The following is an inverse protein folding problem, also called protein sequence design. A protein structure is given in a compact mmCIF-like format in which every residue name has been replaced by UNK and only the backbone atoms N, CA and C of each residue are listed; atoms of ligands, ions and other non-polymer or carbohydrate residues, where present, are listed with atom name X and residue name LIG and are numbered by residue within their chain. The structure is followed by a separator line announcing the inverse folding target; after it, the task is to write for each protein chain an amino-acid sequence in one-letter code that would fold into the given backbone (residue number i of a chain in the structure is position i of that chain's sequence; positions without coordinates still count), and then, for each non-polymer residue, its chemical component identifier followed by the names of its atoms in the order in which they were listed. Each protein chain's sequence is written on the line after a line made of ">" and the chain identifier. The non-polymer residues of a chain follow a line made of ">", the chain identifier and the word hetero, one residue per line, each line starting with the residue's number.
data_IF_636170849560
#
_entry.id   IF_636170849560
#
_cell.length_a   1.000
_cell.length_b   1.000
_cell.length_c   1.000
_cell.angle_alpha   90.00
_cell.angle_beta   90.00
_cell.angle_gamma   90.00
#
_symmetry.space_group_name_H-M   'P 1'
#
loop_
_entity.id
_entity.type
_entity.pdbx_description
1 polymer ?
#
# COMPACT_ATOMS: atom_id res chain seq x y z
N UNK A 1 -8.50 0.76 -19.36
CA UNK A 1 -7.91 2.00 -18.82
C UNK A 1 -8.98 3.27 -17.96
N UNK A 2 -8.77 4.14 -17.46
CA UNK A 2 -9.47 5.37 -17.22
C UNK A 2 -9.92 6.30 -18.30
N UNK A 3 -11.28 6.53 -18.79
CA UNK A 3 -11.15 7.35 -19.63
C UNK A 3 -11.53 8.85 -19.36
N UNK A 4 -11.85 9.39 -18.15
CA UNK A 4 -12.00 10.88 -17.47
C UNK A 4 -11.53 10.71 -15.88
N UNK A 5 -11.71 11.92 -14.91
CA UNK A 5 -11.40 11.84 -13.56
C UNK A 5 -12.77 11.69 -13.04
N UNK A 6 -14.34 11.81 -13.58
CA UNK A 6 -15.28 11.89 -12.61
C UNK A 6 -15.76 10.30 -13.08
N UNK A 7 -15.68 9.27 -13.74
CA UNK A 7 -15.43 8.15 -14.39
C UNK A 7 -14.41 7.24 -12.66
N UNK A 8 -13.44 7.64 -12.77
CA UNK A 8 -12.67 7.52 -11.92
C UNK A 8 -13.29 7.72 -10.15
N UNK A 9 -13.86 8.67 -9.82
CA UNK A 9 -14.35 8.44 -8.55
C UNK A 9 -15.67 8.04 -8.56
N UNK A 10 -16.14 7.71 -9.85
CA UNK A 10 -17.63 6.84 -9.41
C UNK A 10 -17.48 5.11 -8.81
N UNK A 11 -16.22 4.83 -10.07
CA UNK A 11 -15.07 3.32 -9.85
C UNK A 11 -14.84 3.24 -8.27
N UNK A 12 -13.97 4.29 -8.10
CA UNK A 12 -13.40 4.45 -6.72
C UNK A 12 -14.43 3.96 -5.85
N UNK A 13 -15.57 5.06 -5.66
CA UNK A 13 -16.93 4.75 -4.67
C UNK A 13 -17.59 3.43 -4.59
N UNK A 14 -17.56 2.82 -5.88
CA UNK A 14 -18.00 1.42 -6.40
C UNK A 14 -17.78 0.35 -5.83
N UNK A 15 -16.16 0.68 -5.61
CA UNK A 15 -15.16 -0.05 -4.60
C UNK A 15 -14.79 0.12 -3.62
N UNK A 16 -16.05 1.14 -2.70
CA UNK A 16 -15.93 1.58 -1.23
C UNK A 16 -14.58 2.34 -0.81
N UNK A 17 -13.74 3.07 -2.01
CA UNK A 17 -12.79 4.09 -1.60
C UNK A 17 -13.54 5.51 -2.22
N UNK A 18 -13.54 5.99 -1.29
CA UNK A 18 -13.66 7.67 -1.03
C UNK A 18 -12.76 8.66 -1.31
N UNK A 19 -12.78 8.66 -2.99
CA UNK A 19 -11.20 9.83 -3.24
C UNK A 19 -11.97 10.84 -3.25
N UNK A 20 -11.30 11.95 -3.16
CA UNK A 20 -11.55 13.19 -3.80
C UNK A 20 -10.97 13.28 -5.31
N UNK A 21 -11.40 14.63 -5.55
CA UNK A 21 -11.05 14.88 -7.05
C UNK A 21 -9.54 14.99 -7.30
N UNK A 22 -8.67 15.68 -6.18
CA UNK A 22 -7.29 15.45 -6.54
C UNK A 22 -6.38 14.35 -6.51
N UNK A 23 -6.83 13.43 -5.94
CA UNK A 23 -6.28 12.01 -5.67
C UNK A 23 -6.73 11.37 -6.97
N UNK A 24 -8.21 11.12 -7.65
CA UNK A 24 -8.41 11.06 -8.84
C UNK A 24 -7.75 11.63 -10.39
N UNK A 25 -7.71 12.70 -10.34
CA UNK A 25 -6.47 13.08 -10.93
C UNK A 25 -5.44 12.82 -10.97
N UNK A 26 -4.55 12.43 -9.89
CA UNK A 26 -3.44 12.16 -9.71
C UNK A 26 -3.46 10.60 -10.42
N UNK A 27 -4.25 9.69 -10.03
CA UNK A 27 -5.07 8.35 -10.57
C UNK A 27 -4.41 8.68 -12.32
N UNK A 28 -5.34 9.48 -12.81
CA UNK A 28 -5.51 9.76 -14.23
C UNK A 28 -4.06 10.43 -14.97
N UNK A 29 -3.70 11.00 -14.71
CA UNK A 29 -2.47 11.32 -14.78
C UNK A 29 -1.34 10.60 -14.78
N UNK A 30 -0.73 9.79 -13.51
CA UNK A 30 -0.48 8.35 -13.49
C UNK A 30 -0.67 8.00 -14.69
N UNK A 31 -1.73 6.92 -15.04
CA UNK A 31 -2.60 6.22 -16.27
C UNK A 31 -1.78 6.52 -17.48
N UNK A 32 -2.32 8.11 -17.59
CA UNK A 32 -1.82 8.61 -18.86
C UNK A 32 -0.20 8.85 -19.36
N UNK A 33 0.49 9.66 -18.29
CA UNK A 33 1.86 9.72 -18.07
C UNK A 33 2.82 8.31 -18.20
N UNK A 34 2.29 7.52 -17.47
CA UNK A 34 2.72 6.08 -17.65
C UNK A 34 3.73 6.49 -16.35
N UNK A 35 3.40 6.82 -15.32
CA UNK A 35 4.43 7.80 -14.31
C UNK A 35 4.28 7.01 -12.62
N UNK A 36 4.79 6.63 -11.70
CA UNK A 36 4.30 6.08 -10.89
C UNK A 36 3.86 7.41 -9.93
N UNK A 37 2.88 6.52 -9.37
CA UNK A 37 1.96 7.68 -8.26
C UNK A 37 2.26 7.06 -6.71
N UNK A 38 3.05 8.20 -6.31
CA UNK A 38 3.79 8.31 -4.96
C UNK A 38 2.42 9.09 -3.94
N UNK A 39 2.23 7.99 -3.06
CA UNK A 39 1.03 8.57 -1.64
C UNK A 39 1.84 8.87 -0.54
N UNK A 40 2.15 9.65 0.15
CA UNK A 40 2.80 10.39 1.14
C UNK A 40 1.46 10.97 1.85
N UNK A 41 1.65 10.74 3.26
CA UNK A 41 0.52 11.11 4.23
C UNK A 41 1.05 10.35 5.75
N UNK A 42 -0.81 10.42 6.45
CA UNK A 42 -0.04 9.76 8.09
C UNK A 42 -0.44 8.15 7.96
N UNK A 43 -0.10 7.43 9.00
CA UNK A 43 -0.33 6.19 8.74
C UNK A 43 -1.89 6.04 9.12
N UNK A 44 -2.72 5.42 8.34
CA UNK A 44 -3.92 5.14 8.20
C UNK A 44 -4.86 5.31 7.68
N UNK A 45 -4.72 6.37 6.82
CA UNK A 45 -5.33 7.26 5.96
C UNK A 45 -5.93 6.73 4.80
N UNK A 46 -5.23 5.13 4.05
CA UNK A 46 -6.08 4.89 3.41
C UNK A 46 -4.94 4.67 1.70
N UNK A 47 -3.97 5.10 2.14
CA UNK A 47 -2.83 4.89 0.78
C UNK A 47 -2.60 3.45 0.13
N UNK A 48 -2.37 2.35 1.10
CA UNK A 48 -2.33 1.17 0.44
C UNK A 48 -3.59 0.69 -0.08
N UNK A 49 -4.82 1.02 0.40
CA UNK A 49 -6.01 1.04 -0.21
C UNK A 49 -6.25 1.21 -1.68
N UNK A 50 -5.47 2.03 -1.43
CA UNK A 50 -5.58 3.04 -3.47
C UNK A 50 -5.40 2.37 -4.23
N UNK A 51 -3.93 1.38 -4.08
CA UNK A 51 -3.70 0.48 -5.01
C UNK A 51 -4.26 -1.03 -5.16
N UNK A 52 -5.15 -1.52 -4.11
CA UNK A 52 -5.75 -2.42 -4.41
C UNK A 52 -7.26 -2.14 -4.81
N UNK A 53 -7.57 -0.46 -4.71
CA UNK A 53 -9.15 -0.39 -5.25
C UNK A 53 -8.49 -0.55 -6.70
N UNK A 54 -7.66 0.09 -7.21
CA UNK A 54 -7.27 0.41 -8.76
C UNK A 54 -7.29 -0.72 -9.30
N UNK A 55 -6.27 -2.05 -8.74
CA UNK A 55 -6.05 -3.10 -9.18
C UNK A 55 -7.52 -3.95 -9.30
N UNK A 56 -8.13 -3.91 -8.22
CA UNK A 56 -9.66 -4.41 -9.01
C UNK A 56 -10.45 -3.73 -10.19
N UNK A 57 -10.64 -1.96 -9.94
CA UNK A 57 -11.21 -1.23 -10.87
C UNK A 57 -10.23 -1.61 -11.91
N UNK A 58 -8.90 -1.95 -12.42
CA UNK A 58 -8.56 -2.66 -13.54
C UNK A 58 -8.82 -4.23 -13.96
N UNK A 59 -8.84 -4.99 -13.20
CA UNK A 59 -9.03 -6.14 -12.82
C UNK A 59 -7.65 -7.04 -13.46
N UNK A 60 -6.39 -6.31 -13.00
CA UNK A 60 -4.73 -6.49 -12.75
C UNK A 60 -4.97 -7.60 -11.63
N UNK A 61 -3.54 -8.09 -11.84
CA UNK A 61 -2.97 -8.42 -10.80
C UNK A 61 -2.15 -7.74 -9.85
N UNK A 62 -2.81 -7.69 -8.41
CA UNK A 62 -1.97 -6.69 -7.76
C UNK A 62 -0.37 -7.52 -7.28
N UNK A 63 0.35 -7.29 -7.86
CA UNK A 63 1.58 -7.25 -6.87
C UNK A 63 2.44 -6.58 -5.68
N UNK A 64 2.48 -6.72 -4.80
CA UNK A 64 3.20 -6.03 -3.63
C UNK A 64 4.47 -6.21 -3.23
N UNK A 65 4.76 -5.44 -3.16
CA UNK A 65 6.48 -5.14 -2.58
C UNK A 65 6.38 -4.50 -1.13
N UNK A 66 6.35 -5.25 0.25
CA UNK A 66 6.59 -4.26 1.32
C UNK A 66 8.10 -4.35 1.48
N UNK A 67 8.73 -2.82 1.32
CA UNK A 67 9.48 -2.30 2.50
C UNK A 67 9.58 -2.25 3.78
N UNK A 68 10.80 -2.70 4.51
CA UNK A 68 11.12 -2.82 5.21
C UNK A 68 13.42 -2.53 5.14
N UNK A 69 13.66 -2.69 6.81
CA UNK A 69 14.95 -2.33 7.00
C UNK A 69 15.88 -3.77 6.15
N UNK A 70 16.64 -3.63 5.76
CA UNK A 70 17.58 -4.57 4.64
C UNK A 70 16.78 -5.10 4.26
N UNK A 71 15.63 -4.55 3.47
CA UNK A 71 15.20 -5.45 2.16
C UNK A 71 16.39 -5.23 0.43
N UNK A 72 16.50 -6.03 0.27
CA UNK A 72 17.48 -6.54 -0.91
C UNK A 72 16.85 -6.83 -2.46
N UNK A 73 18.14 -6.61 -3.61
CA UNK A 73 17.68 -7.25 -4.43
C UNK A 73 17.35 -8.82 -4.59
N UNK A 74 17.68 -9.60 -3.76
CA UNK A 74 16.96 -10.97 -3.92
C UNK A 74 15.86 -10.95 -3.74
N UNK A 75 15.44 -10.64 -2.41
CA UNK A 75 14.04 -10.58 -1.87
C UNK A 75 12.97 -10.09 -2.90
N UNK A 76 13.49 -8.77 -3.32
CA UNK A 76 12.86 -7.81 -4.40
C UNK A 76 12.62 -8.40 -5.84
N UNK A 77 14.02 -8.75 -6.04
CA UNK A 77 13.71 -8.50 -7.90
C UNK A 77 13.72 -10.01 -8.42
N UNK A 78 15.11 -10.80 -7.79
CA UNK A 78 14.79 -11.99 -8.20
C UNK A 78 15.78 -13.37 -7.36
N UNK A 79 15.14 -14.80 -7.10
CA UNK A 79 16.44 -15.52 -6.39
C UNK A 79 16.68 -16.30 -7.51
N UNK A 80 18.36 -16.94 -7.55
CA UNK A 80 18.28 -18.32 -8.15
C UNK A 80 17.94 -19.63 -6.98
N UNK A 81 16.86 -20.13 -7.60
CA UNK A 81 16.22 -21.77 -7.07
C UNK A 81 17.77 -22.79 -7.35
N UNK A 82 18.83 -22.09 -6.19
CA UNK A 82 19.79 -23.42 -6.37
C UNK A 82 19.69 -24.65 -5.69
N UNK A 83 18.55 -24.84 -4.49
CA UNK A 83 18.08 -26.47 -4.70
C UNK A 83 17.69 -27.32 -5.62
N UNK A 84 17.30 -26.58 -6.11
CA UNK A 84 16.43 -27.27 -7.76
C UNK A 84 17.79 -27.06 -8.63
N UNK A 85 18.13 -26.56 -8.88
CA UNK A 85 19.89 -26.14 -9.96
C UNK A 85 20.13 -27.96 -9.55
N UNK A 86 20.49 -27.49 -8.19
CA UNK A 86 21.77 -28.89 -7.93
C UNK A 86 20.70 -30.63 -7.88
N UNK A 87 19.85 -30.40 -7.50
CA UNK A 87 19.11 -31.52 -8.09
C UNK A 87 19.24 -32.12 -9.57
N UNK A 88 18.23 -31.20 -10.48
CA UNK A 88 18.79 -31.02 -11.97
C UNK A 88 19.56 -31.58 -12.23
N UNK A 89 21.05 -31.09 -11.71
CA UNK A 89 22.72 -31.36 -11.97
C UNK A 89 23.33 -32.92 -11.54
N UNK A 90 22.18 -33.51 -10.39
CA UNK A 90 22.58 -34.51 -10.08
C UNK A 90 21.98 -35.76 -10.32
N UNK A 91 20.26 -35.98 -11.55
CA UNK A 91 19.85 -36.34 -11.88
C UNK A 91 20.21 -36.31 -13.39
N UNK A 92 20.98 -35.31 -13.84
CA UNK A 92 21.60 -35.73 -15.11
C UNK A 92 22.58 -36.53 -15.48
N UNK A 93 23.95 -36.26 -14.31
CA UNK A 93 24.39 -37.22 -13.74
C UNK A 93 24.41 -38.51 -13.63
N UNK A 94 23.37 -39.02 -12.86
CA UNK A 94 22.88 -40.32 -12.83
C UNK A 94 22.20 -40.40 -14.03
N UNK A 95 21.85 -40.10 -15.31
CA UNK A 95 21.49 -40.54 -16.69
C UNK A 95 22.40 -40.93 -17.50
N UNK A 96 23.80 -40.03 -17.13
CA UNK A 96 24.98 -39.90 -17.84
C UNK A 96 25.07 -39.21 -19.06
N UNK A 97 23.94 -38.14 -19.51
CA UNK A 97 24.08 -37.47 -20.48
C UNK A 97 24.97 -36.51 -20.12
N UNK A 98 25.56 -35.88 -21.34
CA UNK A 98 26.77 -35.48 -21.84
C UNK A 98 26.78 -33.74 -21.17
N UNK A 99 28.02 -33.67 -20.51
CA UNK A 99 28.34 -32.27 -19.57
C UNK A 99 28.15 -30.83 -21.04
N UNK A 100 27.49 -31.50 -22.19
CA UNK A 100 27.28 -30.13 -23.28
C UNK A 100 26.05 -28.52 -22.44
N UNK A 101 26.67 -27.54 -21.91
CA UNK A 101 25.57 -26.22 -21.83
C UNK A 101 24.92 -26.38 -19.88
N UNK A 102 25.52 -27.12 -19.15
CA UNK A 102 25.24 -27.56 -18.09
C UNK A 102 24.94 -25.86 -16.98
N UNK A 103 25.75 -24.88 -17.58
CA UNK A 103 25.56 -23.22 -17.29
C UNK A 103 24.35 -22.61 -17.93
N UNK A 104 24.17 -23.00 -19.28
CA UNK A 104 23.18 -22.06 -19.77
C UNK A 104 21.94 -22.96 -19.48
N UNK A 105 21.85 -24.22 -18.97
CA UNK A 105 20.75 -25.08 -18.57
C UNK A 105 20.38 -24.53 -17.47
N UNK A 106 21.53 -24.55 -16.65
CA UNK A 106 21.06 -23.90 -14.73
C UNK A 106 20.87 -22.43 -14.77
N UNK A 107 21.61 -21.57 -15.79
CA UNK A 107 20.50 -20.44 -15.95
C UNK A 107 19.86 -19.88 -16.20
N UNK A 108 18.45 -20.64 -16.34
CA UNK A 108 17.44 -20.43 -17.16
C UNK A 108 16.23 -20.06 -16.73
N UNK A 109 15.03 -19.17 -17.14
CA UNK A 109 13.89 -18.96 -16.67
C UNK A 109 13.53 -20.02 -15.79
N UNK A 110 14.09 -21.33 -15.57
CA UNK A 110 13.20 -22.45 -15.25
C UNK A 110 13.76 -22.46 -13.63
N UNK A 111 14.78 -21.85 -13.68
CA UNK A 111 15.58 -21.83 -11.80
C UNK A 111 15.09 -20.62 -11.42
N UNK A 112 14.87 -19.74 -12.19
CA UNK A 112 14.59 -18.62 -11.63
C UNK A 112 13.57 -17.91 -10.62
N UNK A 113 13.32 -17.78 -9.90
CA UNK A 113 12.40 -17.18 -8.89
C UNK A 113 12.00 -16.26 -9.08
N UNK A 114 11.23 -15.56 -9.84
CA UNK A 114 10.76 -14.31 -9.84
C UNK A 114 9.81 -13.17 -8.56
N UNK A 115 10.56 -12.33 -8.13
CA UNK A 115 9.89 -11.79 -7.16
C UNK A 115 9.05 -10.87 -7.12
N UNK A 116 8.47 -9.56 -7.01
CA UNK A 116 7.50 -8.67 -7.13
C UNK A 116 7.92 -7.52 -8.56
N UNK A 117 9.51 -7.24 -8.19
CA UNK A 117 9.43 -6.32 -8.89
C UNK A 117 10.17 -7.18 -10.36
N UNK A 118 10.43 -8.32 -10.68
CA UNK A 118 10.17 -9.21 -11.79
C UNK A 118 9.29 -9.60 -12.30
N UNK A 119 8.30 -10.11 -11.24
CA UNK A 119 6.93 -10.07 -12.07
C UNK A 119 6.31 -9.19 -12.24
N UNK A 120 6.50 -7.95 -11.94
CA UNK A 120 5.59 -6.85 -12.89
C UNK A 120 6.07 -5.99 -13.75
N UNK A 121 7.48 -6.34 -14.15
CA UNK A 121 7.89 -6.25 -15.34
C UNK A 121 7.76 -7.15 -16.70
N UNK A 122 8.01 -8.38 -16.18
CA UNK A 122 8.19 -9.54 -16.78
C UNK A 122 6.49 -10.11 -16.63
N UNK A 123 5.60 -9.55 -17.29
CA UNK A 123 4.39 -10.08 -17.38
C UNK A 123 3.72 -9.94 -18.23
N UNK A 124 3.33 -11.83 -18.93
CA UNK A 124 2.90 -11.99 -20.10
C UNK A 124 1.30 -11.77 -20.25
N UNK A 125 0.41 -11.35 -19.19
CA UNK A 125 -0.70 -10.99 -19.46
C UNK A 125 -1.37 -9.78 -20.24
N UNK A 126 -2.64 -10.07 -20.94
CA UNK A 126 -3.03 -9.04 -21.70
C UNK A 126 -3.30 -7.52 -20.90
N UNK A 127 -3.26 -7.70 -19.59
CA UNK A 127 -3.78 -6.83 -18.59
C UNK A 127 -2.62 -6.59 -17.89
N UNK A 128 -1.57 -5.34 -18.25
CA UNK A 128 -0.81 -5.03 -17.22
C UNK A 128 -1.02 -4.88 -15.56
N UNK A 129 0.09 -5.48 -14.76
CA UNK A 129 -0.49 -5.60 -13.57
C UNK A 129 -0.69 -4.26 -12.75
N UNK A 130 -0.89 -4.15 -11.25
CA UNK A 130 -0.75 -3.38 -10.60
C UNK A 130 0.57 -3.46 -9.17
N UNK A 131 1.13 -2.50 -9.37
CA UNK A 131 2.38 -2.58 -8.41
C UNK A 131 2.32 -1.76 -7.50
N UNK A 132 2.40 -2.26 -5.80
CA UNK A 132 2.23 -1.66 -4.83
C UNK A 132 3.55 -1.28 -4.35
N UNK A 133 4.45 -0.47 -4.11
CA UNK A 133 5.36 -0.65 -3.25
C UNK A 133 4.86 0.26 -2.03
N UNK A 134 5.62 -0.31 -1.19
CA UNK A 134 4.81 -0.22 0.20
C UNK A 134 5.46 0.06 1.52
N UNK A 135 5.14 0.98 2.36
CA UNK A 135 6.19 2.01 2.82
C UNK A 135 7.22 2.08 2.50
N UNK A 136 8.05 2.72 1.49
CA UNK A 136 9.52 3.00 1.14
C UNK A 136 10.23 3.47 1.85
N UNK A 137 9.71 4.20 2.87
CA UNK A 137 10.22 4.91 3.88
C UNK A 137 10.83 4.11 4.78
N UNK A 138 10.50 2.98 4.75
CA UNK A 138 11.32 1.86 5.51
C UNK A 138 12.61 0.92 5.18
N UNK A 139 12.88 1.10 3.95
CA UNK A 139 13.97 0.69 3.19
C UNK A 139 15.07 1.60 3.55
N UNK A 140 15.99 0.99 2.73
CA UNK A 140 17.55 1.56 2.84
C UNK A 140 17.29 2.44 1.39
N UNK A 141 18.84 3.74 1.77
CA UNK A 141 18.81 4.61 0.41
C UNK A 141 19.19 3.95 -0.59
N UNK A 142 20.13 2.54 -0.62
CA UNK A 142 20.84 1.71 -1.89
C UNK A 142 19.20 0.99 -2.78
N UNK A 143 18.49 0.36 -1.56
CA UNK A 143 17.66 -0.13 -2.42
C UNK A 143 16.47 1.31 -3.35
N UNK A 144 16.00 2.39 -2.49
CA UNK A 144 15.47 3.44 -3.30
C UNK A 144 16.01 3.39 -4.67
N UNK A 145 17.19 3.97 -4.57
CA UNK A 145 18.49 4.27 -5.50
C UNK A 145 18.52 3.11 -7.21
N UNK A 146 18.30 1.93 -6.63
CA UNK A 146 18.13 0.71 -7.11
C UNK A 146 16.33 0.56 -7.62
N UNK A 147 15.52 0.65 -6.81
CA UNK A 147 14.06 0.84 -7.57
C UNK A 147 13.96 2.19 -8.26
N UNK A 148 14.86 3.40 -8.22
CA UNK A 148 14.62 4.26 -9.20
C UNK A 148 14.98 4.33 -10.45
N UNK A 149 15.87 3.15 -10.69
CA UNK A 149 16.68 2.65 -11.99
C UNK A 149 15.19 1.73 -12.50
N UNK A 150 15.14 0.83 -11.78
CA UNK A 150 14.28 -0.10 -12.47
C UNK A 150 12.61 0.69 -12.48
N UNK A 151 12.01 1.94 -12.43
CA UNK A 151 10.67 2.39 -11.98
C UNK A 151 10.67 3.80 -13.26
N UNK A 152 12.30 4.10 -13.84
CA UNK A 152 12.78 4.73 -14.82
C UNK A 152 12.31 4.13 -16.59
N UNK A 153 13.06 3.36 -16.38
CA UNK A 153 12.99 2.45 -17.91
C UNK A 153 11.86 1.45 -17.95
N UNK A 154 11.10 0.65 -16.44
CA UNK A 154 10.98 -0.54 -16.46
C UNK A 154 11.35 -1.59 -16.91
N UNK A 155 12.56 -1.83 -17.04
CA UNK A 155 13.66 -2.62 -17.16
C UNK A 155 14.32 -3.22 -15.71
N UNK A 156 15.24 -4.43 -16.45
CA UNK A 156 15.74 -4.93 -15.44
C UNK A 156 17.02 -5.92 -16.00
N UNK A 157 17.96 -5.48 -15.76
CA UNK A 157 19.31 -6.11 -16.11
C UNK A 157 19.51 -7.58 -15.05
N UNK A 158 19.32 -8.71 -15.57
CA UNK A 158 20.28 -10.18 -14.57
C UNK A 158 21.61 -10.27 -15.42
N UNK A 159 22.39 -10.65 -14.56
CA UNK A 159 24.34 -10.67 -15.30
C UNK A 159 24.12 -12.03 -16.07
N UNK A 160 23.07 -13.24 -15.49
CA UNK A 160 23.59 -14.70 -16.35
C UNK A 160 22.42 -14.42 -17.90
N UNK A 161 21.43 -13.68 -17.37
CA UNK A 161 20.31 -13.58 -18.64
C UNK A 161 20.10 -12.30 -19.61
N UNK A 162 20.47 -11.34 -19.36
CA UNK A 162 20.69 -10.28 -19.62
C UNK A 162 19.73 -8.99 -19.21
N UNK A 163 19.32 -8.23 -20.14
CA UNK A 163 18.47 -6.89 -19.85
C UNK A 163 16.69 -7.75 -20.02
N UNK A 164 15.89 -7.38 -19.48
CA UNK A 164 14.59 -7.72 -19.32
C UNK A 164 13.57 -6.73 -19.46
N UNK A 165 13.17 -6.07 -20.38
CA UNK A 165 12.23 -4.74 -20.24
C UNK A 165 10.79 -5.21 -20.36
N UNK A 166 10.00 -4.57 -19.54
CA UNK A 166 8.45 -4.58 -19.24
C UNK A 166 7.75 -4.18 -21.09
N UNK A 167 6.98 -5.36 -21.54
CA UNK A 167 6.51 -4.92 -23.01
C UNK A 167 5.44 -4.36 -22.56
N UNK A 168 4.53 -4.24 -21.65
CA UNK A 168 3.33 -3.29 -21.01
C UNK A 168 3.42 -2.73 -19.35
N UNK A 169 3.46 -1.60 -19.19
CA UNK A 169 4.33 -1.05 -17.76
C UNK A 169 2.76 -1.28 -17.00
N UNK A 170 3.31 -1.51 -15.86
CA UNK A 170 2.50 -1.62 -14.80
C UNK A 170 2.03 -0.43 -14.05
N UNK A 171 0.64 -0.17 -13.74
CA UNK A 171 0.75 0.71 -12.94
C UNK A 171 1.28 1.01 -11.55
N UNK A 172 1.74 1.51 -10.89
CA UNK A 172 2.59 1.58 -10.28
C UNK A 172 2.12 2.90 -9.23
N UNK A 173 2.01 2.27 -7.66
CA UNK A 173 1.75 3.24 -6.34
C UNK A 173 2.91 2.87 -5.26
N UNK A 174 3.30 3.90 -5.09
CA UNK A 174 4.25 4.50 -4.01
C UNK A 174 3.62 4.82 -2.57
N UNK A 175 3.96 3.98 -1.45
CA UNK A 175 3.21 4.63 -0.28
C UNK A 175 4.34 5.01 0.67
N UNK A 176 4.27 5.80 1.55
CA UNK A 176 5.19 6.21 2.60
C UNK A 176 4.03 7.33 3.89
N UNK A 177 4.61 6.66 4.99
CA UNK A 177 4.21 7.09 6.53
C UNK A 177 5.54 8.58 6.61
N UNK A 178 6.07 8.77 5.77
CA UNK A 178 7.16 9.92 6.37
C UNK A 178 7.97 9.38 7.44
N UNK A 179 8.33 8.17 8.01
CA UNK A 179 9.00 7.36 9.21
C UNK A 179 10.49 8.58 8.93
N UNK A 180 11.13 8.77 7.60
CA UNK A 180 12.16 9.47 7.45
C UNK A 180 11.63 9.96 5.75
N UNK A 181 12.86 10.72 5.74
CA UNK A 181 12.64 11.73 4.21
C UNK A 181 13.07 10.65 3.06
N UNK A 182 12.33 10.77 1.77
CA UNK A 182 12.50 9.68 1.13
C UNK A 182 13.35 10.94 0.09
N UNK A 183 13.97 10.05 -0.37
CA UNK A 183 15.32 10.64 -1.65
C UNK A 183 14.82 11.57 -2.76
N UNK A 184 14.95 13.15 -2.98
CA UNK A 184 14.51 14.01 -3.55
C UNK A 184 14.57 13.14 -5.17
N UNK A 185 15.22 12.26 -5.95
CA UNK A 185 15.20 12.10 -6.91
C UNK A 185 13.79 10.95 -7.42
N UNK A 186 13.55 10.22 -6.45
CA UNK A 186 12.76 9.39 -5.96
C UNK A 186 11.19 10.08 -6.27
N UNK A 187 11.09 11.56 -5.64
CA UNK A 187 10.17 12.57 -5.70
C UNK A 187 9.72 12.69 -7.08
N UNK A 188 11.04 13.76 -7.77
CA UNK A 188 11.10 13.88 -9.17
C UNK A 188 10.82 12.93 -10.25
N UNK A 189 10.87 11.77 -9.98
CA UNK A 189 10.64 10.77 -10.56
C UNK A 189 8.88 10.38 -10.76
N UNK A 190 8.18 10.51 -9.78
CA UNK A 190 6.32 10.24 -9.03
C UNK A 190 5.93 11.22 -9.72
N UNK A 191 4.55 11.47 -9.67
CA UNK A 191 3.85 11.86 -9.60
C UNK A 191 2.91 11.68 -7.92
N UNK A 192 3.31 13.02 -7.29
CA UNK A 192 3.54 13.06 -5.70
C UNK A 192 1.43 13.89 -5.49
N UNK A 193 1.40 12.92 -4.61
CA UNK A 193 0.04 13.10 -4.08
C UNK A 193 0.30 13.09 -2.50
N UNK A 194 -0.10 14.01 -1.56
CA UNK A 194 -0.50 13.83 -0.17
C UNK A 194 -1.68 14.05 0.29
N UNK A 195 -1.78 12.76 0.94
CA UNK A 195 -2.85 11.90 1.63
C UNK A 195 -3.53 12.37 3.24
N UNK A 196 -3.93 13.51 3.21
CA UNK A 196 -4.53 13.80 4.58
C UNK A 196 -5.10 13.02 5.19
N UNK A 197 -5.66 13.61 7.12
CA UNK A 197 -7.44 13.06 7.48
C UNK A 197 -7.96 13.22 7.03
N UNK A 198 -9.11 12.74 6.79
CA UNK A 198 -10.83 13.27 6.11
C UNK A 198 -10.90 14.19 6.50
N UNK A 199 -11.76 15.29 5.78
CA UNK A 199 -12.76 16.14 6.53
C UNK A 199 -13.84 15.03 6.99
N UNK A 200 -14.93 15.78 7.79
CA UNK A 200 -15.84 15.54 8.74
C UNK A 200 -16.85 14.76 7.72
N UNK A 201 -16.74 15.27 6.45
CA UNK A 201 -17.81 14.71 5.53
C UNK A 201 -17.32 13.43 4.64
N UNK A 202 -15.87 13.53 4.43
CA UNK A 202 -15.39 12.67 3.91
C UNK A 202 -15.41 11.48 4.93
N UNK A 203 -14.78 11.61 6.12
CA UNK A 203 -14.76 10.37 6.92
C UNK A 203 -16.00 10.04 7.29
N UNK A 204 -16.84 10.48 7.23
CA UNK A 204 -18.38 9.84 7.48
C UNK A 204 -18.93 9.28 6.51
N UNK A 205 -19.06 9.21 5.20
CA UNK A 205 -19.19 8.74 3.93
C UNK A 205 -18.28 7.32 3.89
N UNK A 206 -16.93 7.91 4.39
CA UNK A 206 -16.07 6.50 4.46
C UNK A 206 -17.08 5.59 5.41
N UNK A 207 -17.11 5.70 6.75
CA UNK A 207 -17.60 5.00 7.63
C UNK A 207 -19.21 4.65 6.73
N UNK A 208 -20.16 5.53 6.44
CA UNK A 208 -21.25 4.46 5.97
C UNK A 208 -21.61 3.87 4.58
N UNK A 209 -20.01 3.87 4.03
CA UNK A 209 -20.17 2.91 2.99
C UNK A 209 -19.09 1.81 3.08
N UNK A 210 -18.24 1.45 4.29
CA UNK A 210 -17.37 0.51 5.03
C UNK A 210 -18.08 -0.58 5.97
N UNK A 211 -19.01 0.42 6.56
CA UNK A 211 -19.71 -0.11 7.44
C UNK A 211 -20.76 0.16 7.48
N UNK A 212 -21.42 -1.62 6.42
CA UNK A 212 -23.13 -1.53 6.42
C UNK A 212 -24.30 -2.09 7.91
N UNK A 213 -25.21 -1.06 8.19
CA UNK A 213 -25.31 -1.16 9.60
C UNK A 213 -25.57 -0.02 10.33
N UNK A 214 -24.26 0.44 10.67
CA UNK A 214 -24.06 1.38 11.23
C UNK A 214 -25.40 2.35 11.17
N UNK A 215 -25.51 3.00 12.32
CA UNK A 215 -26.68 4.04 12.18
C UNK A 215 -25.74 5.41 11.98
N UNK A 216 -26.61 6.11 11.49
CA UNK A 216 -26.10 7.47 10.81
C UNK A 216 -25.68 8.27 12.21
N UNK A 217 -26.60 8.70 12.89
CA UNK A 217 -26.21 9.16 14.30
C UNK A 217 -25.06 8.85 15.12
N UNK A 218 -24.49 7.57 14.63
CA UNK A 218 -23.55 6.77 15.47
C UNK A 218 -22.51 7.10 14.71
N UNK A 219 -22.42 7.06 13.58
CA UNK A 219 -21.72 7.07 12.83
C UNK A 219 -21.05 8.80 12.67
N UNK A 220 -22.44 9.67 12.98
CA UNK A 220 -21.91 11.17 12.91
C UNK A 220 -20.56 11.42 14.71
N UNK A 221 -20.95 11.01 15.47
CA UNK A 221 -20.49 11.18 17.14
C UNK A 221 -18.86 10.75 16.77
N UNK A 222 -19.00 9.00 16.35
CA UNK A 222 -17.65 8.64 15.79
C UNK A 222 -16.59 9.55 15.50
N UNK A 223 -17.57 10.06 14.06
CA UNK A 223 -16.40 10.59 13.17
C UNK A 223 -16.13 12.71 14.00
N UNK A 224 -17.31 12.75 14.43
CA UNK A 224 -16.65 14.37 15.20
C UNK A 224 -16.10 13.98 16.80
N UNK A 225 -16.14 13.16 17.29
CA UNK A 225 -15.46 12.87 18.36
C UNK A 225 -13.51 12.43 17.79
N UNK A 226 -13.43 11.59 16.38
CA UNK A 226 -12.02 11.31 15.95
C UNK A 226 -11.37 12.78 15.43
N UNK A 227 -12.39 13.96 15.11
CA UNK A 227 -11.60 14.83 14.51
C UNK A 227 -11.28 15.86 15.83
N UNK A 228 -12.08 15.79 17.21
CA UNK A 228 -11.28 16.31 17.90
C UNK A 228 -9.94 15.49 18.96
N UNK A 229 -10.64 14.30 19.00
CA UNK A 229 -8.77 14.02 19.09
C UNK A 229 -7.38 14.12 18.41
N UNK A 230 -7.82 14.47 17.01
CA UNK A 230 -6.75 14.86 15.91
C UNK A 230 -6.25 16.01 16.37
N UNK A 231 -7.28 17.00 16.80
CA UNK A 231 -6.52 17.99 17.57
C UNK A 231 -6.18 18.30 18.27
N UNK A 232 -5.73 16.80 19.18
CA UNK A 232 -5.16 17.05 20.75
C UNK A 232 -3.75 16.63 20.19
N UNK A 233 -2.82 16.94 21.21
CA UNK A 233 -1.17 16.52 21.11
C UNK A 233 -0.89 15.09 21.80
N UNK A 234 -1.30 14.32 20.88
CA UNK A 234 -1.38 13.03 21.31
C UNK A 234 0.06 11.99 20.80
N UNK A 235 0.39 11.40 21.20
CA UNK A 235 1.91 10.59 21.04
C UNK A 235 1.63 9.91 19.20
N UNK A 236 0.77 9.39 18.96
CA UNK A 236 0.24 8.91 17.71
C UNK A 236 -1.74 9.35 17.69
N UNK A 237 -1.70 10.08 16.78
CA UNK A 237 -3.05 10.44 16.63
C UNK A 237 -3.81 9.69 15.68
N UNK A 238 -5.14 9.08 15.71
CA UNK A 238 -5.60 8.12 15.27
C UNK A 238 -6.13 8.49 13.62
N UNK A 239 -6.02 6.63 12.73
CA UNK A 239 -6.19 7.23 11.65
C UNK A 239 -7.64 6.52 11.17
N UNK A 240 -8.31 6.65 9.97
CA UNK A 240 -9.38 5.95 9.29
C UNK A 240 -9.35 4.52 9.74
N UNK A 241 -8.45 3.78 9.53
CA UNK A 241 -8.16 2.35 10.29
C UNK A 241 -8.90 2.48 11.66
N UNK A 242 -8.59 3.05 12.76
CA UNK A 242 -8.87 2.93 13.98
C UNK A 242 -10.10 3.74 14.33
N UNK A 243 -10.81 4.65 13.01
CA UNK A 243 -12.25 5.13 12.85
C UNK A 243 -12.77 4.03 12.64
N UNK A 244 -12.91 3.35 11.66
CA UNK A 244 -13.36 1.96 11.44
C UNK A 244 -13.47 0.60 11.92
N UNK A 245 -12.75 0.47 12.86
CA UNK A 245 -12.48 -0.60 13.32
C UNK A 245 -13.35 0.14 14.97
N UNK A 246 -12.89 1.34 15.63
CA UNK A 246 -14.31 1.96 16.47
C UNK A 246 -15.32 1.44 16.41
N UNK A 247 -16.38 2.21 15.25
CA UNK A 247 -17.16 2.30 15.12
C UNK A 247 -17.89 0.67 14.45
N UNK A 248 -16.83 -0.53 14.09
CA UNK A 248 -17.54 -1.83 14.02
C UNK A 248 -17.43 -2.46 15.76
N UNK A 249 -16.71 -1.98 16.29
CA UNK A 249 -16.85 -2.30 18.06
C UNK A 249 -18.22 -1.73 18.42
N UNK A 250 -18.50 -0.72 18.50
CA UNK A 250 -19.77 -0.08 18.50
C UNK A 250 -21.16 -0.70 18.08
N UNK A 251 -20.87 -1.44 17.16
CA UNK A 251 -21.73 -2.11 16.74
C UNK A 251 -22.07 -3.49 17.20
N UNK A 252 -20.70 -3.88 17.17
CA UNK A 252 -20.82 -5.68 17.60
C UNK A 252 -21.26 -5.37 19.66
N UNK A 253 -20.61 -4.27 20.18
CA UNK A 253 -21.31 -3.66 21.80
C UNK A 253 -22.93 -3.69 21.93
N UNK A 254 -23.40 -3.46 20.59
CA UNK A 254 -24.94 -2.92 20.42
C UNK A 254 -24.87 -1.57 20.71
N UNK A 255 -24.36 -0.95 20.33
CA UNK A 255 -23.99 0.50 21.43
C UNK A 255 -25.40 1.27 20.36
N UNK A 256 -25.98 2.49 21.14
CA UNK A 256 -27.16 3.77 20.34
C UNK A 256 -26.90 4.79 20.54
N UNK A 257 -25.60 4.86 21.48
CA UNK A 257 -25.31 6.36 21.48
C UNK A 257 -24.06 6.13 22.14
N UNK A 258 -22.63 7.41 21.85
CA UNK A 258 -21.49 7.46 22.60
C UNK A 258 -21.74 8.07 24.15
N UNK A 259 -21.88 7.78 25.05
CA UNK A 259 -21.73 8.43 26.61
C UNK A 259 -20.36 7.98 26.73
N UNK A 260 -20.05 8.68 28.15
CA UNK A 260 -18.58 8.44 28.60
C UNK A 260 -17.99 7.23 28.80
N UNK A 261 -19.02 6.29 29.64
CA UNK A 261 -18.68 4.95 30.19
C UNK A 261 -18.32 4.32 28.85
N UNK A 262 -18.69 4.57 27.48
CA UNK A 262 -18.58 3.88 26.55
C UNK A 262 -17.17 3.98 25.62
N UNK A 263 -16.32 5.30 25.86
CA UNK A 263 -15.98 5.99 25.21
C UNK A 263 -14.56 5.34 26.14
N UNK A 264 -14.66 5.30 27.57
CA UNK A 264 -13.31 5.15 28.08
C UNK A 264 -13.25 3.27 28.46
N UNK A 265 -14.27 2.65 27.97
CA UNK A 265 -14.13 0.94 27.91
C UNK A 265 -13.62 1.18 26.57
N UNK A 266 -14.20 1.65 25.44
CA UNK A 266 -13.49 1.11 23.98
C UNK A 266 -12.59 2.62 23.74
N UNK A 267 -11.38 2.62 24.63
CA UNK A 267 -10.55 4.04 24.03
C UNK A 267 -9.63 3.10 23.30
N UNK A 268 -8.82 1.73 24.12
CA UNK A 268 -7.82 0.87 23.58
C UNK A 268 -8.13 0.67 21.75
N UNK A 269 -9.40 0.91 21.32
CA UNK A 269 -9.63 0.64 19.72
C UNK A 269 -9.16 2.06 19.09
N UNK A 270 -9.35 3.15 19.93
CA UNK A 270 -8.66 4.71 19.34
C UNK A 270 -7.32 4.83 19.67
N UNK A 271 -6.80 4.64 20.68
CA UNK A 271 -5.50 4.79 20.84
C UNK A 271 -4.78 3.84 21.86
N UNK A 272 -3.41 3.63 21.25
CA UNK A 272 -2.44 2.84 21.30
C UNK A 272 -1.65 2.68 22.24
N UNK A 273 -1.21 3.95 22.92
CA UNK A 273 0.03 4.46 23.77
C UNK A 273 -0.66 4.38 25.02
N UNK A 274 -0.36 4.08 26.20
CA UNK A 274 -0.81 3.91 27.19
C UNK A 274 -0.79 5.33 28.00
N UNK A 275 -0.03 6.50 27.94
CA UNK A 275 0.07 7.39 28.51
C UNK A 275 -0.66 8.42 27.40
N UNK A 276 -1.10 8.37 26.35
CA UNK A 276 -1.81 8.48 25.43
C UNK A 276 -3.62 8.74 26.02
N UNK A 277 -3.45 7.51 26.99
CA UNK A 277 -5.25 6.76 27.11
C UNK A 277 -5.00 7.64 28.91
N UNK A 278 -3.67 7.93 29.46
CA UNK A 278 -3.95 8.04 30.37
C UNK A 278 -4.03 10.00 30.47
N UNK A 279 -3.35 10.66 29.53
CA UNK A 279 -3.83 11.78 29.28
C UNK A 279 -5.05 11.88 28.82
N UNK A 280 -5.97 11.19 28.15
CA UNK A 280 -7.10 11.50 27.67
C UNK A 280 -8.28 11.47 28.94
N UNK A 281 -8.22 10.67 29.68
CA UNK A 281 -8.69 10.18 31.13
C UNK A 281 -8.70 11.76 31.84
N UNK A 282 -7.78 12.38 31.94
CA UNK A 282 -7.30 13.22 32.19
C UNK A 282 -8.66 15.03 32.09
N UNK A 283 -7.95 14.57 30.64
CA UNK A 283 -8.97 15.22 29.92
C UNK A 283 -10.49 15.40 30.39
N UNK A 284 -10.63 14.25 30.41
CA UNK A 284 -12.11 14.11 30.57
C UNK A 284 -12.68 14.44 32.19
N UNK A 285 -11.90 13.78 32.80
CA UNK A 285 -12.09 14.60 34.65
C UNK A 285 -12.35 16.08 34.54
N UNK A 286 -11.19 16.89 33.79
CA UNK A 286 -11.05 18.14 33.28
C UNK A 286 -11.99 19.27 32.70
N UNK A 287 -13.34 18.17 31.86
CA UNK A 287 -14.13 18.62 31.47
C UNK A 287 -13.82 19.56 29.92
N UNK A 288 -12.85 18.91 29.57
CA UNK A 288 -12.34 19.39 28.43
C UNK A 288 -12.20 18.76 26.72
N UNK A 289 -12.94 17.70 26.89
CA UNK A 289 -13.42 16.89 26.00
C UNK A 289 -14.85 16.90 25.42
#
# INVERSE_FOLDING_TARGET
>A
MFKDIDEILVLMKGYKYVADRSLATMIYLAQGLQKPLLLEGEAGVGKTEVAKVISQILNSKLIRLQCYEGLDVSTSLYEWNYPKQMLEIKMQEVKGEAKKDIEETIFSEKFLLKRPLLQAIQNNSMIPPTLLIDEIDRSDEEFEAFLLEVLSDFQITIPEIGTIAAEKYPFVVITSNRTRQLHDALKRRCLYHWVDYPSFEKELEIVLTKIPGIRDSIARQVCEFMQKIRQTDFHKNPGIAETLDWAQALIVLGKEELDQETIDQTLGCILKYKDDMLKFREMMLLGLC
#
